data_IF_845607027274
#
_entry.id   IF_845607027274
#
_cell.length_a   1.000
_cell.length_b   1.000
_cell.length_c   1.000
_cell.angle_alpha   90.00
_cell.angle_beta   90.00
_cell.angle_gamma   90.00
#
_symmetry.space_group_name_H-M   'P 1'
#
loop_
_entity.id
_entity.type
_entity.pdbx_description
1 polymer ?
#
# COMPACT_ATOMS: atom_id res chain seq x y z
N UNK A 1 12.30 10.72 16.42
CA UNK A 1 12.81 9.55 16.45
C UNK A 1 11.98 8.40 15.85
N UNK A 2 12.38 7.40 15.06
CA UNK A 2 11.58 6.44 15.02
C UNK A 2 11.25 4.97 15.33
N UNK A 3 9.70 5.02 16.01
CA UNK A 3 9.61 3.45 16.60
C UNK A 3 9.61 2.40 15.51
N UNK A 4 10.32 1.08 16.16
CA UNK A 4 10.14 0.41 15.08
C UNK A 4 9.16 -0.44 15.32
N UNK A 5 8.57 -0.55 16.32
CA UNK A 5 7.05 -0.83 16.58
C UNK A 5 6.21 -0.52 15.68
N UNK A 6 5.85 1.13 15.79
CA UNK A 6 4.97 1.55 14.94
C UNK A 6 5.31 1.60 13.38
N UNK A 7 6.73 1.49 12.67
CA UNK A 7 6.84 0.96 11.42
C UNK A 7 6.52 -0.75 11.40
N UNK A 8 6.48 -1.26 12.47
CA UNK A 8 5.91 -2.94 11.93
C UNK A 8 4.57 -2.90 11.99
N UNK A 9 3.68 -2.07 12.77
CA UNK A 9 2.58 -1.89 12.73
C UNK A 9 1.90 -1.30 11.18
N UNK A 10 2.18 -0.51 11.09
CA UNK A 10 1.93 0.16 9.61
C UNK A 10 2.13 -0.56 8.43
N UNK A 11 3.51 -1.13 8.25
CA UNK A 11 3.69 -2.27 7.42
C UNK A 11 2.47 -3.86 7.44
N UNK A 12 2.56 -3.74 8.93
CA UNK A 12 1.06 -4.78 8.91
C UNK A 12 -0.10 -4.67 8.62
N UNK A 13 -0.14 -3.41 8.74
CA UNK A 13 -1.47 -2.73 8.23
C UNK A 13 -1.96 -2.73 6.36
N UNK A 14 -0.41 -2.37 5.82
CA UNK A 14 -0.16 -2.25 4.41
C UNK A 14 -0.62 -3.69 4.03
N UNK A 15 0.25 -4.75 4.26
CA UNK A 15 0.34 -5.84 4.16
C UNK A 15 -0.77 -7.00 4.19
N UNK A 16 -1.51 -6.11 4.98
CA UNK A 16 -2.95 -6.85 5.47
C UNK A 16 -4.48 -6.19 4.71
N UNK A 17 -4.09 -4.70 3.54
CA UNK A 17 -4.87 -4.57 2.54
C UNK A 17 -4.62 -5.47 1.58
N UNK A 18 -4.97 -6.29 1.10
CA UNK A 18 -4.74 -6.95 -0.70
C UNK A 18 -4.81 -6.25 -1.21
N UNK A 19 -4.25 -5.98 -2.67
CA UNK A 19 -4.29 -5.16 -3.50
C UNK A 19 -3.77 -5.40 -5.30
N UNK A 20 -3.45 -6.97 -4.79
CA UNK A 20 -3.63 -7.51 -5.98
C UNK A 20 -3.78 -7.30 -7.61
N UNK A 21 -2.97 -6.59 -8.50
CA UNK A 21 -3.10 -6.55 -9.88
C UNK A 21 -3.21 -7.47 -10.69
N UNK A 22 -4.15 -7.74 -11.69
CA UNK A 22 -3.65 -8.90 -12.82
C UNK A 22 -4.89 -8.31 -13.43
N UNK A 23 -4.56 -9.22 -15.22
CA UNK A 23 -4.89 -8.90 -16.21
C UNK A 23 -6.15 -10.18 -16.46
N UNK A 24 -6.27 -11.02 -15.12
CA UNK A 24 -7.03 -11.70 -14.84
C UNK A 24 -8.15 -11.74 -14.45
N UNK A 25 -9.50 -11.61 -14.10
CA UNK A 25 -10.35 -10.75 -13.68
C UNK A 25 -10.60 -11.78 -12.29
N UNK A 26 -10.26 -12.95 -12.13
CA UNK A 26 -10.83 -13.67 -11.23
C UNK A 26 -9.14 -13.66 -10.24
N UNK A 27 -8.31 -12.96 -10.68
CA UNK A 27 -7.41 -12.45 -9.14
C UNK A 27 -7.27 -11.21 -8.92
N UNK A 28 -7.38 -10.09 -9.95
CA UNK A 28 -7.34 -9.10 -9.93
C UNK A 28 -8.63 -8.36 -8.75
N UNK A 29 -7.58 -7.59 -7.90
CA UNK A 29 -8.28 -6.27 -6.63
C UNK A 29 -8.45 -4.81 -6.83
N UNK A 30 -9.04 -4.01 -6.54
CA UNK A 30 -9.25 -2.73 -5.96
C UNK A 30 -8.12 -2.42 -5.71
N UNK A 31 -7.54 -1.29 -5.26
CA UNK A 31 -6.19 -0.94 -4.23
C UNK A 31 -7.27 0.22 -3.48
N UNK A 32 -8.74 0.48 -3.49
CA UNK A 32 -8.92 1.60 -2.75
C UNK A 32 -8.57 1.69 -1.20
N UNK A 33 -9.22 0.76 -0.15
CA UNK A 33 -8.63 0.41 0.77
C UNK A 33 -7.02 0.78 1.02
N UNK A 34 -6.15 0.23 0.19
CA UNK A 34 -4.89 0.53 1.17
C UNK A 34 -4.68 2.12 0.47
N UNK A 35 -5.34 2.72 -0.20
CA UNK A 35 -5.07 4.07 -0.90
C UNK A 35 -5.62 4.94 0.50
N UNK A 36 -7.30 4.28 0.90
CA UNK A 36 -7.65 5.44 1.80
C UNK A 36 -6.69 5.24 3.16
N UNK A 37 -6.18 4.24 3.43
CA UNK A 37 -5.16 3.72 4.94
C UNK A 37 -4.48 4.74 4.54
N UNK A 38 -3.61 4.62 3.43
CA UNK A 38 -2.13 5.73 3.06
C UNK A 38 -2.75 7.08 3.05
N UNK A 39 -3.86 7.65 2.48
CA UNK A 39 -4.43 9.09 2.86
C UNK A 39 -5.02 9.12 4.19
N UNK A 40 -5.33 8.53 4.90
CA UNK A 40 -5.81 8.78 6.63
C UNK A 40 -4.37 8.95 7.31
N UNK A 41 -3.52 8.32 6.82
CA UNK A 41 -1.95 9.09 7.47
C UNK A 41 -1.57 10.09 6.90
N UNK A 42 -1.77 10.23 6.09
CA UNK A 42 -0.52 11.57 5.14
C UNK A 42 -1.61 12.77 5.18
N UNK A 43 -2.60 12.66 5.34
CA UNK A 43 -3.36 13.75 5.85
C UNK A 43 -3.01 13.91 7.93
N UNK A 44 -3.36 13.25 8.18
CA UNK A 44 -2.78 13.32 10.19
C UNK A 44 -1.32 14.00 9.78
N UNK A 45 -0.91 13.90 9.05
CA UNK A 45 0.93 14.33 9.09
C UNK A 45 0.78 15.73 8.14
N UNK A 46 -0.44 16.55 7.81
CA UNK A 46 -0.68 17.27 7.01
C UNK A 46 -0.64 17.46 5.57
N UNK A 47 -0.67 16.55 5.09
CA UNK A 47 -0.52 16.52 3.61
C UNK A 47 -1.74 16.86 2.62
N UNK A 48 -1.90 17.38 1.81
CA UNK A 48 -3.69 17.37 0.90
C UNK A 48 -3.41 16.41 0.16
N UNK A 49 -4.75 15.50 -0.22
CA UNK A 49 -4.32 14.27 -0.62
C UNK A 49 -5.51 14.96 -1.73
N UNK A 50 -5.06 14.03 -2.94
CA UNK A 50 -6.02 14.05 -3.76
C UNK A 50 -6.24 12.53 -4.38
N UNK A 51 -7.19 12.25 -4.69
CA UNK A 51 -7.38 10.31 -5.23
C UNK A 51 -8.06 10.60 -6.18
N UNK A 52 -7.42 9.99 -7.18
CA UNK A 52 -7.53 9.88 -8.55
C UNK A 52 -8.36 8.43 -8.96
N UNK A 53 -9.54 8.15 -9.03
CA UNK A 53 -9.91 6.97 -9.43
C UNK A 53 -9.95 6.85 -11.22
N UNK A 54 -9.69 5.17 -11.39
CA UNK A 54 -9.12 4.72 -12.37
C UNK A 54 -10.74 5.11 -13.67
N UNK A 55 -10.86 5.43 -14.52
CA UNK A 55 -11.98 5.94 -15.29
C UNK A 55 -12.31 3.96 -15.69
N UNK A 56 -13.52 4.09 -15.66
CA UNK A 56 -14.31 2.57 -15.70
C UNK A 56 -14.00 1.50 -14.33
N UNK A 57 -13.10 2.19 -13.65
CA UNK A 57 -12.81 0.87 -12.50
C UNK A 57 -12.73 1.87 -11.11
N UNK A 58 -13.94 1.85 -10.45
CA UNK A 58 -13.84 3.13 -9.57
C UNK A 58 -13.00 2.19 -8.37
N UNK A 59 -12.67 1.18 -8.17
CA UNK A 59 -12.27 0.59 -7.11
C UNK A 59 -10.53 0.54 -7.13
N UNK A 60 -10.39 0.76 -8.01
CA UNK A 60 -9.16 1.41 -8.69
C UNK A 60 -8.68 2.88 -8.26
N UNK A 61 -7.64 3.41 -7.62
CA UNK A 61 -7.24 4.61 -7.79
C UNK A 61 -5.75 5.00 -7.60
N UNK A 62 -5.27 6.45 -8.26
CA UNK A 62 -3.90 6.84 -7.78
C UNK A 62 -4.13 7.61 -6.76
N UNK A 63 -3.23 7.93 -5.88
CA UNK A 63 -2.88 9.01 -5.20
C UNK A 63 -1.91 9.95 -5.10
N UNK A 64 -2.31 11.32 -5.27
CA UNK A 64 -1.27 12.36 -4.98
C UNK A 64 -1.38 13.20 -3.42
N UNK A 65 -0.17 13.24 -2.76
CA UNK A 65 -0.56 13.99 -1.55
C UNK A 65 0.97 14.43 -1.68
N UNK A 66 0.12 16.25 -1.18
CA UNK A 66 1.19 17.51 -1.20
C UNK A 66 1.26 17.91 0.00
N UNK A 67 3.00 18.08 0.42
CA UNK A 67 3.21 19.10 1.64
C UNK A 67 3.79 20.18 1.11
N UNK A 68 3.34 21.43 1.97
CA UNK A 68 4.18 22.86 1.69
C UNK A 68 3.62 22.99 0.30
N UNK A 69 4.36 24.23 -0.82
CA UNK A 69 3.69 24.90 -1.57
C UNK A 69 4.88 26.00 -2.17
N UNK A 70 4.77 26.52 -3.47
CA UNK A 70 5.69 27.22 -4.24
C UNK A 70 6.55 26.24 -5.39
N UNK A 71 6.90 27.14 -5.82
CA UNK A 71 8.29 26.48 -7.22
C UNK A 71 8.74 24.88 -6.58
N UNK A 72 9.50 24.45 -7.49
CA UNK A 72 10.05 23.11 -6.71
C UNK A 72 10.01 21.96 -6.16
N UNK A 73 10.48 21.21 -5.76
CA UNK A 73 10.25 20.11 -4.86
C UNK A 73 10.47 18.72 -5.05
N UNK A 74 10.67 17.88 -4.15
CA UNK A 74 11.22 16.13 -4.45
C UNK A 74 9.22 15.59 -4.67
N UNK A 75 9.56 14.70 -5.51
CA UNK A 75 8.20 13.79 -5.69
C UNK A 75 8.72 12.56 -5.47
N UNK A 76 8.45 11.79 -4.52
CA UNK A 76 8.41 10.33 -4.57
C UNK A 76 7.61 9.79 -4.98
N UNK A 77 7.60 8.77 -6.34
CA UNK A 77 6.57 8.19 -6.72
C UNK A 77 7.36 6.61 -5.91
N UNK A 78 6.13 5.84 -5.92
CA UNK A 78 5.55 4.18 -5.53
C UNK A 78 4.49 3.62 -5.92
N UNK A 79 4.17 2.45 -5.59
CA UNK A 79 3.25 1.65 -6.27
C UNK A 79 2.48 1.23 -4.77
N UNK A 80 1.13 0.69 -4.56
CA UNK A 80 0.70 -0.15 -3.88
C UNK A 80 0.20 -1.58 -4.17
N UNK A 81 -0.28 -1.90 -5.86
CA UNK A 81 -0.36 -3.23 -6.45
C UNK A 81 0.30 -4.03 -6.27
N UNK A 82 0.66 -5.43 -5.93
CA UNK A 82 1.10 -6.26 -6.25
C UNK A 82 0.94 -7.34 -7.17
N UNK A 83 1.54 -8.46 -6.86
CA UNK A 83 1.35 -9.58 -7.98
C UNK A 83 0.71 -10.71 -7.64
N UNK A 84 -0.18 -11.14 -8.23
CA UNK A 84 -0.92 -12.94 -7.70
C UNK A 84 0.06 -13.76 -7.20
N UNK A 85 -0.37 -14.44 -6.19
CA UNK A 85 0.44 -15.16 -5.69
C UNK A 85 -0.46 -16.80 -5.17
N UNK A 86 0.39 -17.97 -5.01
CA UNK A 86 -0.49 -18.77 -4.90
C UNK A 86 0.08 -19.27 -3.49
N UNK A 87 -0.98 -19.21 -2.59
CA UNK A 87 -0.97 -19.17 -0.89
C UNK A 87 -0.40 -20.57 -1.01
N UNK A 88 -0.54 -21.80 -1.35
CA UNK A 88 -0.31 -22.84 -1.32
C UNK A 88 1.50 -22.89 -1.16
N UNK A 89 2.01 -22.36 -1.93
CA UNK A 89 3.85 -22.23 -1.78
C UNK A 89 4.44 -20.80 -0.68
N UNK A 90 3.44 -20.67 0.23
CA UNK A 90 3.82 -19.73 0.98
C UNK A 90 3.90 -20.48 2.27
N UNK A 91 4.58 -20.16 3.13
CA UNK A 91 4.64 -20.85 4.73
C UNK A 91 3.97 -20.12 6.10
N UNK A 92 3.30 -19.36 5.54
CA UNK A 92 2.70 -18.09 5.91
C UNK A 92 1.47 -17.62 5.16
N UNK A 93 0.29 -16.81 6.08
CA UNK A 93 -0.51 -15.94 5.05
C UNK A 93 0.44 -14.85 4.31
N UNK A 94 0.29 -14.95 3.05
CA UNK A 94 1.17 -13.70 2.09
C UNK A 94 0.63 -12.13 2.71
N UNK A 95 -0.94 -11.87 3.24
CA UNK A 95 -1.49 -10.57 3.39
C UNK A 95 -1.18 -10.75 4.91
N UNK A 96 -0.50 -11.69 6.01
CA UNK A 96 -0.20 -11.45 7.11
C UNK A 96 1.09 -11.10 7.53
N UNK A 97 1.68 -9.74 7.86
CA UNK A 97 3.44 -9.53 8.26
C UNK A 97 3.82 -10.36 9.22
N UNK A 98 4.54 -11.29 8.70
CA UNK A 98 5.17 -12.42 9.88
C UNK A 98 6.62 -11.98 9.92
N UNK A 99 7.37 -11.98 11.07
CA UNK A 99 8.77 -12.13 11.67
C UNK A 99 9.19 -13.06 12.18
N UNK A 100 9.95 -13.71 11.35
CA UNK A 100 11.26 -14.65 11.60
C UNK A 100 12.86 -14.25 11.60
N UNK A 101 13.57 -15.09 12.27
CA UNK A 101 14.70 -14.45 11.81
C UNK A 101 15.45 -13.24 11.29
N UNK A 102 15.06 -12.08 12.06
CA UNK A 102 15.18 -10.84 11.90
C UNK A 102 14.71 -10.23 10.30
N UNK A 103 13.89 -11.25 9.80
CA UNK A 103 13.45 -10.31 8.62
C UNK A 103 11.60 -10.51 8.64
N UNK A 104 10.73 -9.43 7.38
CA UNK A 104 9.85 -9.33 7.27
C UNK A 104 9.45 -10.18 6.21
N UNK A 105 8.49 -11.20 5.78
CA UNK A 105 7.51 -11.69 5.01
C UNK A 105 6.14 -11.18 4.95
N UNK A 106 6.01 -10.92 3.81
CA UNK A 106 4.62 -10.16 3.36
C UNK A 106 4.48 -10.16 1.89
N UNK A 107 3.37 -10.33 1.29
CA UNK A 107 3.69 -9.76 -0.38
C UNK A 107 3.65 -8.18 -0.64
N UNK A 108 4.12 -8.20 -1.87
CA UNK A 108 4.69 -6.94 -1.41
C UNK A 108 5.46 -6.18 -0.45
N UNK A 109 6.20 -6.78 0.46
CA UNK A 109 7.46 -6.32 1.54
C UNK A 109 8.36 -6.11 0.96
N UNK A 110 8.70 -6.18 -0.45
CA UNK A 110 9.89 -5.80 -0.80
C UNK A 110 9.99 -4.70 -1.72
#
# INVERSE_FOLDING_TARGET
MHDPKHFFNQLSELVGCPSVSSASPQWDMGNRDVINLLASWLEDLGFAIDIIPIDGNPNKANMIATLGSGPGGLVLAGHTDTVPCNPEKWQQDPFTLTQRDNRLYGLGAT
#
